data_IF_130604493131
#
_entry.id   IF_130604493131
#
_cell.length_a   1.000
_cell.length_b   1.000
_cell.length_c   1.000
_cell.angle_alpha   90.00
_cell.angle_beta   90.00
_cell.angle_gamma   90.00
#
_symmetry.space_group_name_H-M   'P 1'
#
loop_
_entity.id
_entity.type
_entity.pdbx_description
1 polymer ?
#
# COMPACT_ATOMS: atom_id res chain seq x y z
N UNK A 1 -22.05 -11.81 -16.86
CA UNK A 1 -21.63 -10.70 -16.81
C UNK A 1 -20.39 -11.14 -15.57
N UNK A 2 -18.87 -10.94 -15.82
CA UNK A 2 -17.81 -11.34 -15.28
C UNK A 2 -17.47 -9.17 -14.80
N UNK A 3 -17.28 -9.56 -13.21
CA UNK A 3 -17.18 -9.02 -12.40
C UNK A 3 -15.57 -8.20 -12.64
N UNK A 4 -15.29 -7.56 -13.80
CA UNK A 4 -14.20 -7.68 -13.92
C UNK A 4 -12.81 -6.68 -13.01
N UNK A 5 -14.00 -5.62 -12.40
CA UNK A 5 -13.24 -5.33 -10.77
C UNK A 5 -12.38 -6.23 -9.83
N UNK A 6 -13.07 -7.17 -9.38
CA UNK A 6 -12.71 -8.37 -8.41
C UNK A 6 -11.39 -8.69 -7.86
N UNK A 7 -10.57 -9.18 -9.35
CA UNK A 7 -8.92 -9.49 -9.35
C UNK A 7 -8.30 -8.61 -9.20
N UNK A 8 -8.84 -7.33 -9.30
CA UNK A 8 -7.51 -5.67 -8.81
C UNK A 8 -8.30 -5.64 -7.52
N UNK A 9 -9.43 -5.90 -6.81
CA UNK A 9 -9.98 -5.79 -5.27
C UNK A 9 -9.04 -6.98 -4.99
N UNK A 10 -9.42 -7.51 -4.76
CA UNK A 10 -8.56 -9.10 -4.20
C UNK A 10 -6.58 -8.52 -4.37
N UNK A 11 -6.27 -8.37 -5.20
CA UNK A 11 -4.87 -8.02 -5.46
C UNK A 11 -4.62 -6.67 -4.64
N UNK A 12 -5.80 -5.31 -4.34
CA UNK A 12 -5.29 -4.70 -3.58
C UNK A 12 -5.45 -4.89 -1.37
N UNK A 13 -6.45 -5.84 -1.39
CA UNK A 13 -6.42 -6.36 0.13
C UNK A 13 -5.60 -7.57 0.43
N UNK A 14 -4.68 -8.07 -0.52
CA UNK A 14 -3.84 -9.08 -0.29
C UNK A 14 -2.49 -8.14 -0.23
N UNK A 15 -2.29 -7.02 -0.80
CA UNK A 15 -1.28 -5.95 -0.49
C UNK A 15 -1.63 -5.48 0.92
N UNK A 16 -2.71 -4.80 1.51
CA UNK A 16 -3.10 -4.39 2.54
C UNK A 16 -2.53 -5.71 3.93
N UNK A 17 -2.96 -7.11 3.44
CA UNK A 17 -2.90 -7.75 4.62
C UNK A 17 -1.20 -8.21 4.79
N UNK A 18 -0.43 -7.72 3.57
CA UNK A 18 1.16 -7.69 3.86
C UNK A 18 1.44 -6.87 4.91
N UNK A 19 0.61 -6.01 4.12
CA UNK A 19 1.62 -4.49 5.12
C UNK A 19 0.73 -4.31 7.00
N UNK A 20 -0.59 -5.07 6.87
CA UNK A 20 -0.89 -5.14 8.03
C UNK A 20 -0.15 -6.98 8.76
N UNK A 21 0.40 -7.69 8.00
CA UNK A 21 1.08 -8.67 9.09
C UNK A 21 2.54 -8.01 9.46
N UNK A 22 2.82 -6.93 8.74
CA UNK A 22 3.86 -5.96 9.43
C UNK A 22 3.53 -5.50 10.80
N UNK A 23 2.43 -5.60 11.53
CA UNK A 23 2.42 -5.03 12.73
C UNK A 23 1.81 -3.22 12.54
N UNK A 24 1.59 -2.66 11.01
CA UNK A 24 1.06 -1.77 10.37
C UNK A 24 0.08 -1.28 10.21
N UNK A 25 -1.07 -0.25 10.46
CA UNK A 25 -1.77 0.17 10.02
C UNK A 25 -1.66 0.39 8.80
N UNK A 26 -3.10 -0.34 8.06
CA UNK A 26 -2.38 0.10 6.46
C UNK A 26 -2.98 1.49 6.66
N UNK A 27 -4.05 2.16 7.14
CA UNK A 27 -4.49 3.73 7.38
C UNK A 27 -3.48 4.67 7.81
N UNK A 28 -2.24 3.87 8.29
CA UNK A 28 -1.12 4.97 8.67
C UNK A 28 0.01 4.78 7.59
N UNK A 29 0.24 4.13 6.94
CA UNK A 29 1.04 3.89 5.66
C UNK A 29 0.73 5.23 4.91
N UNK A 30 2.46 5.60 4.25
CA UNK A 30 2.75 6.35 3.27
C UNK A 30 1.63 6.94 2.11
N UNK A 31 0.87 7.63 2.05
CA UNK A 31 -0.49 8.34 1.37
C UNK A 31 0.20 8.73 -0.15
N UNK A 32 1.50 8.46 -0.61
CA UNK A 32 2.47 8.09 -1.70
C UNK A 32 2.94 6.84 -1.86
N UNK A 33 3.15 5.80 -1.15
CA UNK A 33 2.42 4.75 -1.40
C UNK A 33 1.67 3.83 -1.80
N UNK A 34 0.36 4.33 -1.35
CA UNK A 34 -0.99 4.00 -2.09
C UNK A 34 -1.10 4.79 -3.28
N UNK A 35 -0.60 5.47 -4.05
CA UNK A 35 -0.54 5.95 -5.37
C UNK A 35 0.30 5.47 -5.97
N UNK A 36 1.88 4.63 -5.47
CA UNK A 36 2.27 3.74 -6.16
C UNK A 36 1.43 2.31 -6.36
N UNK A 37 1.10 2.20 -5.26
CA UNK A 37 0.33 0.53 -5.64
C UNK A 37 -0.69 0.78 -6.97
N UNK A 38 -1.68 1.78 -6.51
CA UNK A 38 -2.58 2.27 -7.66
C UNK A 38 -2.40 2.32 -8.80
N UNK A 39 -0.84 2.95 -9.23
CA UNK A 39 -0.20 3.27 -10.62
C UNK A 39 0.46 1.61 -11.08
N UNK A 40 1.29 0.70 -10.19
CA UNK A 40 1.46 -0.30 -10.34
C UNK A 40 0.77 -1.36 -11.11
N UNK A 41 -0.74 -1.44 -10.25
CA UNK A 41 -1.61 -2.30 -10.51
C UNK A 41 -2.68 -1.74 -11.99
N UNK A 42 -3.01 -0.46 -12.05
CA UNK A 42 -3.24 -0.04 -12.96
C UNK A 42 -2.44 -0.49 -14.62
N UNK A 43 -1.25 -0.51 -14.98
CA UNK A 43 -0.31 -1.13 -15.29
C UNK A 43 -0.32 -2.53 -15.36
N UNK A 44 -1.22 -3.44 -14.70
CA UNK A 44 -0.72 -4.72 -14.44
C UNK A 44 -0.21 -5.30 -13.79
N UNK A 45 0.93 -5.04 -13.29
CA UNK A 45 2.25 -5.39 -12.48
C UNK A 45 1.88 -5.22 -11.11
N UNK A 46 2.96 -5.95 -10.58
CA UNK A 46 3.23 -6.21 -8.63
C UNK A 46 3.68 -4.78 -8.41
N UNK A 47 2.99 -4.22 -7.28
CA UNK A 47 3.38 -3.14 -6.44
C UNK A 47 4.75 -3.32 -5.89
N UNK A 48 5.66 -3.02 -5.55
CA UNK A 48 6.89 -2.70 -4.36
C UNK A 48 6.39 -3.00 -2.97
N UNK A 49 6.96 -3.89 -2.23
CA UNK A 49 6.32 -4.04 -1.22
C UNK A 49 7.07 -3.05 -0.11
N UNK A 50 6.01 -2.22 0.86
CA UNK A 50 6.25 -1.91 2.57
C UNK A 50 7.22 -2.30 3.03
N UNK A 51 7.81 -1.76 3.40
CA UNK A 51 8.58 -1.99 4.56
C UNK A 51 8.55 -1.29 6.26
N UNK A 52 9.54 -2.00 7.00
CA UNK A 52 9.18 -1.52 8.27
C UNK A 52 10.06 0.15 8.03
N UNK A 53 11.10 -0.29 7.84
CA UNK A 53 11.82 1.08 7.59
C UNK A 53 11.39 2.54 7.09
N UNK A 54 10.70 1.78 5.53
CA UNK A 54 9.96 2.74 5.08
C UNK A 54 9.29 3.48 5.73
N UNK A 55 7.89 2.90 6.54
CA UNK A 55 6.96 3.50 7.75
C UNK A 55 7.77 4.16 8.64
N UNK A 56 9.09 3.43 9.22
CA UNK A 56 9.82 4.84 10.14
C UNK A 56 10.08 5.77 9.42
N UNK A 57 10.75 5.77 8.17
CA UNK A 57 11.06 7.22 7.64
C UNK A 57 9.80 8.00 7.11
N UNK A 58 8.68 7.19 7.09
CA UNK A 58 7.39 8.07 6.67
C UNK A 58 7.23 8.46 8.07
N UNK A 59 6.91 8.23 8.79
CA UNK A 59 6.21 8.52 11.01
C UNK A 59 7.45 9.75 11.18
N UNK A 60 8.90 9.48 10.96
CA UNK A 60 9.63 10.98 11.06
C UNK A 60 9.50 12.11 10.39
N UNK A 61 8.77 11.65 9.05
CA UNK A 61 8.75 12.85 8.09
C UNK A 61 7.47 13.57 8.57
N UNK A 62 6.12 12.79 9.05
CA UNK A 62 4.93 13.04 9.76
C UNK A 62 5.49 13.91 11.22
N UNK A 63 6.29 13.76 11.70
CA UNK A 63 6.54 14.58 12.56
C UNK A 63 7.32 15.86 12.51
N UNK A 64 8.22 15.81 11.47
CA UNK A 64 8.42 17.60 11.50
C UNK A 64 7.87 18.23 10.60
N UNK A 65 6.66 17.83 9.81
CA UNK A 65 5.97 18.59 9.46
C UNK A 65 4.66 18.76 10.11
N UNK A 66 4.82 18.55 11.74
CA UNK A 66 3.54 19.44 12.74
C UNK A 66 4.43 20.40 13.35
#
# INVERSE_FOLDING_TARGET
MKIEGWPKVEKVLRHVDTIEGLGIDAADVDPDHWRHVAYWMKAGEAPRPYTAERHAAWRRRREIGK
#
